data_IF_313667703877
#
_entry.id   IF_313667703877
#
_cell.length_a   1.000
_cell.length_b   1.000
_cell.length_c   1.000
_cell.angle_alpha   90.00
_cell.angle_beta   90.00
_cell.angle_gamma   90.00
#
_symmetry.space_group_name_H-M   'P 1'
#
loop_
_entity.id
_entity.type
_entity.pdbx_description
1 polymer ?
#
# COMPACT_ATOMS: atom_id res chain seq x y z
N UNK A 1 10.39 18.09 -16.57
CA UNK A 1 10.62 19.60 -17.61
C UNK A 1 9.73 20.25 -17.36
N UNK A 2 9.81 21.32 -16.66
CA UNK A 2 9.21 22.85 -16.34
C UNK A 2 8.32 23.13 -17.29
N UNK A 3 7.26 23.15 -17.49
CA UNK A 3 6.49 24.04 -18.61
C UNK A 3 6.22 24.82 -18.05
N UNK A 4 7.14 26.39 -18.67
CA UNK A 4 7.71 27.57 -18.24
C UNK A 4 7.03 27.89 -19.83
N UNK A 5 6.30 28.11 -20.24
CA UNK A 5 5.65 28.60 -21.62
C UNK A 5 4.01 29.06 -21.84
N UNK A 6 3.72 30.44 -22.04
CA UNK A 6 2.57 31.22 -22.39
C UNK A 6 1.55 29.82 -22.69
N UNK A 7 0.34 30.23 -21.34
CA UNK A 7 -1.27 29.73 -21.94
C UNK A 7 -1.47 30.47 -23.50
N UNK A 8 -1.93 29.73 -24.24
CA UNK A 8 -2.56 30.42 -25.66
C UNK A 8 -4.11 29.77 -25.30
N UNK A 9 -5.11 31.23 -25.78
CA UNK A 9 -5.86 30.72 -25.47
C UNK A 9 -6.25 30.79 -26.98
N UNK A 10 -7.59 29.54 -27.28
CA UNK A 10 -8.16 29.81 -29.29
C UNK A 10 -9.19 30.65 -29.18
N UNK A 11 -10.01 30.97 -28.05
CA UNK A 11 -11.04 31.96 -27.96
C UNK A 11 -11.81 32.44 -27.00
N UNK A 12 -11.91 33.69 -26.74
CA UNK A 12 -13.03 34.20 -25.96
C UNK A 12 -14.30 34.58 -26.30
N UNK A 13 -15.02 33.54 -26.16
CA UNK A 13 -16.55 33.95 -26.19
C UNK A 13 -17.12 35.27 -25.56
N UNK A 14 -17.94 35.95 -25.97
CA UNK A 14 -18.88 36.95 -25.29
C UNK A 14 -20.01 36.44 -25.26
N UNK A 15 -20.60 35.46 -24.05
CA UNK A 15 -21.97 35.46 -23.78
C UNK A 15 -22.83 36.44 -23.64
N UNK A 16 -22.50 37.57 -23.16
CA UNK A 16 -23.37 38.77 -22.99
C UNK A 16 -24.80 39.00 -24.38
N UNK A 17 -24.04 38.74 -25.07
CA UNK A 17 -24.93 39.00 -26.46
C UNK A 17 -26.59 37.78 -26.07
N UNK A 18 -26.20 36.50 -25.54
CA UNK A 18 -27.27 35.34 -25.66
C UNK A 18 -28.16 35.03 -24.05
N UNK A 19 -27.28 35.96 -23.19
CA UNK A 19 -27.80 35.64 -21.75
C UNK A 19 -26.93 36.97 -20.97
N UNK A 20 -27.26 38.33 -20.97
CA UNK A 20 -26.60 39.17 -20.02
C UNK A 20 -26.91 39.41 -18.91
N UNK A 21 -27.83 37.91 -17.79
CA UNK A 21 -27.01 38.17 -16.49
C UNK A 21 -26.01 37.32 -16.34
N UNK A 22 -25.37 35.93 -17.35
CA UNK A 22 -24.39 35.51 -17.65
C UNK A 22 -23.17 36.31 -17.77
N UNK A 23 -23.00 37.30 -18.22
CA UNK A 23 -21.86 38.19 -18.52
C UNK A 23 -20.29 37.97 -17.99
N UNK A 24 -20.04 36.49 -18.10
CA UNK A 24 -18.85 36.11 -17.82
C UNK A 24 -18.20 35.52 -19.24
N UNK A 25 -16.79 36.07 -19.03
CA UNK A 25 -16.04 35.32 -20.26
C UNK A 25 -15.57 33.99 -19.91
N UNK A 26 -15.99 33.18 -21.05
CA UNK A 26 -16.11 31.82 -20.68
C UNK A 26 -14.13 31.57 -21.46
N UNK A 27 -13.48 31.27 -20.77
CA UNK A 27 -12.14 30.81 -21.16
C UNK A 27 -12.42 29.40 -21.77
N UNK A 28 -11.84 28.86 -23.31
CA UNK A 28 -12.18 27.83 -23.61
C UNK A 28 -10.52 27.41 -23.65
N UNK A 29 -9.95 26.41 -22.60
CA UNK A 29 -8.73 25.90 -22.70
C UNK A 29 -8.12 25.20 -24.08
N UNK A 30 -7.37 25.59 -24.97
CA UNK A 30 -6.65 24.47 -25.82
C UNK A 30 -6.14 23.74 -25.60
N UNK A 31 -6.19 22.71 -25.51
CA UNK A 31 -5.11 21.24 -25.10
C UNK A 31 -3.82 21.56 -25.95
N UNK A 32 -2.72 21.59 -24.84
CA UNK A 32 -1.38 21.83 -25.29
C UNK A 32 -1.30 21.17 -26.60
N UNK A 33 -0.45 21.39 -27.59
CA UNK A 33 -0.05 20.40 -28.54
C UNK A 33 0.24 19.46 -28.32
N UNK A 34 -0.47 17.85 -27.81
CA UNK A 34 0.02 16.78 -27.41
C UNK A 34 -0.97 15.88 -26.22
N UNK A 35 -0.85 14.57 -26.02
CA UNK A 35 -1.47 14.28 -24.80
C UNK A 35 -1.06 14.29 -23.17
N UNK A 36 -1.89 14.84 -22.57
CA UNK A 36 -1.65 14.71 -21.30
C UNK A 36 -1.51 13.90 -19.94
N UNK A 37 -1.64 13.24 -18.83
CA UNK A 37 -1.43 12.72 -18.12
C UNK A 37 -2.50 13.59 -17.11
N UNK A 38 -2.00 14.62 -16.62
CA UNK A 38 -2.69 15.46 -15.67
C UNK A 38 -2.89 17.20 -16.16
N UNK A 39 -4.16 17.42 -16.05
CA UNK A 39 -4.09 18.87 -15.96
C UNK A 39 -5.05 19.62 -15.15
N UNK A 40 -3.89 20.93 -14.62
CA UNK A 40 -4.89 21.94 -13.32
C UNK A 40 -5.39 22.65 -13.88
N UNK A 41 -7.30 22.95 -13.26
CA UNK A 41 -7.56 23.95 -13.73
C UNK A 41 -8.14 24.74 -12.48
N UNK A 42 -8.23 25.68 -12.20
CA UNK A 42 -9.05 26.61 -11.59
C UNK A 42 -9.94 27.29 -11.77
N UNK A 43 -11.27 27.30 -10.50
CA UNK A 43 -12.14 27.68 -11.09
C UNK A 43 -13.28 29.03 -9.89
N UNK A 44 -13.05 29.65 -10.91
CA UNK A 44 -13.87 31.01 -10.46
C UNK A 44 -15.16 30.30 -9.22
N UNK A 45 -15.21 31.24 -7.62
CA UNK A 45 -16.14 30.82 -7.05
C UNK A 45 -17.84 30.40 -7.49
N UNK A 46 -18.28 29.27 -7.75
CA UNK A 46 -19.47 29.08 -7.88
C UNK A 46 -19.55 28.51 -9.50
N UNK A 47 -18.41 28.64 -10.14
CA UNK A 47 -18.27 27.96 -11.34
C UNK A 47 -17.74 26.66 -11.38
N UNK A 48 -17.49 25.87 -10.51
CA UNK A 48 -17.05 24.65 -10.25
C UNK A 48 -17.95 23.58 -11.14
N UNK A 49 -19.21 23.85 -10.28
CA UNK A 49 -20.34 22.11 -10.96
C UNK A 49 -20.51 22.17 -12.61
N UNK A 50 -20.70 23.56 -13.01
CA UNK A 50 -20.92 23.80 -14.63
C UNK A 50 -19.74 23.12 -15.43
N UNK A 51 -18.34 24.12 -14.98
CA UNK A 51 -17.29 23.47 -15.33
C UNK A 51 -16.49 22.21 -15.66
N UNK A 52 -16.58 21.54 -13.90
CA UNK A 52 -16.50 19.78 -14.17
C UNK A 52 -16.88 19.17 -15.33
N UNK A 53 -18.71 19.63 -15.47
CA UNK A 53 -19.51 18.95 -16.15
C UNK A 53 -19.03 19.28 -18.16
N UNK A 54 -18.47 20.35 -17.95
CA UNK A 54 -18.40 20.91 -19.51
C UNK A 54 -16.67 20.55 -20.02
N UNK A 55 -15.78 20.36 -18.91
CA UNK A 55 -14.29 19.92 -19.09
C UNK A 55 -14.70 18.12 -19.00
N UNK A 56 -15.54 17.57 -18.21
CA UNK A 56 -15.38 15.84 -18.49
C UNK A 56 -16.37 15.69 -19.96
N UNK A 57 -17.38 16.27 -20.36
CA UNK A 57 -17.92 16.33 -21.65
C UNK A 57 -17.06 16.49 -22.78
N UNK A 58 -15.80 17.52 -22.36
CA UNK A 58 -14.55 18.09 -23.82
C UNK A 58 -14.11 17.00 -24.27
N UNK A 59 -13.23 16.31 -22.83
CA UNK A 59 -12.30 15.46 -22.60
C UNK A 59 -13.13 13.78 -23.21
N UNK A 60 -14.10 13.77 -22.80
CA UNK A 60 -14.99 12.42 -23.17
C UNK A 60 -14.55 11.72 -24.83
N UNK A 61 -14.29 12.82 -25.90
CA UNK A 61 -14.08 12.29 -27.26
C UNK A 61 -12.49 12.24 -27.07
N UNK A 62 -12.13 11.64 -26.98
CA UNK A 62 -10.62 11.03 -27.16
C UNK A 62 -9.95 10.72 -25.75
N UNK A 63 -10.08 10.78 -24.82
CA UNK A 63 -9.72 10.07 -23.69
C UNK A 63 -10.06 8.86 -23.33
N UNK A 64 -9.34 7.74 -22.58
CA UNK A 64 -10.14 6.62 -21.97
C UNK A 64 -10.22 6.86 -20.48
N UNK A 65 -11.66 7.32 -20.54
CA UNK A 65 -11.91 7.64 -19.40
C UNK A 65 -11.63 8.82 -18.26
N UNK A 66 -12.01 10.40 -19.04
CA UNK A 66 -11.51 11.26 -18.26
C UNK A 66 -11.92 11.93 -16.77
N UNK A 67 -11.44 11.67 -15.96
CA UNK A 67 -11.85 11.83 -14.47
C UNK A 67 -11.06 13.42 -13.85
N UNK A 68 -12.26 13.84 -14.02
CA UNK A 68 -11.99 15.38 -12.99
C UNK A 68 -12.41 15.53 -11.39
N UNK A 69 -11.28 15.39 -10.83
CA UNK A 69 -11.49 15.28 -9.61
C UNK A 69 -11.15 16.57 -9.07
N UNK A 70 -11.53 17.01 -7.65
CA UNK A 70 -11.11 18.59 -7.17
C UNK A 70 -10.36 18.55 -6.34
N UNK A 71 -9.27 19.12 -6.38
CA UNK A 71 -8.06 19.10 -6.02
C UNK A 71 -8.34 19.32 -4.37
N UNK A 72 -8.63 19.86 -3.76
CA UNK A 72 -9.53 19.47 -2.02
C UNK A 72 -10.86 18.80 -2.63
N UNK A 73 -10.88 18.12 -1.51
CA UNK A 73 -11.96 17.05 -1.52
C UNK A 73 -13.12 18.01 -0.84
N UNK A 74 -14.24 18.07 -1.13
CA UNK A 74 -15.28 18.94 -0.55
C UNK A 74 -16.03 18.74 0.46
N UNK A 75 -15.76 17.61 1.16
CA UNK A 75 -16.09 17.31 2.34
C UNK A 75 -15.04 16.89 3.52
N UNK A 76 -13.79 17.54 3.48
CA UNK A 76 -12.24 17.82 4.07
C UNK A 76 -12.74 18.00 5.42
N UNK A 77 -13.44 19.29 6.20
CA UNK A 77 -14.17 19.34 6.80
C UNK A 77 -14.65 19.03 8.03
N UNK A 78 -15.56 18.19 7.39
CA UNK A 78 -16.54 17.30 7.96
C UNK A 78 -16.30 15.83 8.19
N UNK A 79 -15.04 15.20 7.39
CA UNK A 79 -14.66 13.84 7.58
C UNK A 79 -13.69 13.54 8.61
N UNK A 80 -14.36 12.92 9.47
CA UNK A 80 -13.14 11.72 10.39
C UNK A 80 -11.98 10.84 9.33
N UNK A 81 -10.96 11.69 8.93
CA UNK A 81 -9.92 10.34 8.65
C UNK A 81 -9.72 9.15 9.09
N UNK A 82 -9.83 9.67 10.99
CA UNK A 82 -9.29 8.00 12.02
C UNK A 82 -10.42 6.88 11.44
N UNK A 83 -11.72 7.44 11.74
CA UNK A 83 -13.28 6.65 11.40
C UNK A 83 -12.99 5.97 9.94
N UNK A 84 -13.12 6.55 8.74
CA UNK A 84 -12.82 6.00 7.59
C UNK A 84 -11.54 5.15 7.12
N UNK A 85 -10.12 4.96 7.93
CA UNK A 85 -9.45 4.49 8.23
C UNK A 85 -9.81 3.18 8.73
N UNK A 86 -10.19 3.32 10.11
CA UNK A 86 -10.94 2.32 11.14
C UNK A 86 -11.94 1.43 9.91
N UNK A 87 -12.90 2.02 9.30
CA UNK A 87 -13.77 1.20 8.33
C UNK A 87 -12.73 0.32 7.35
N UNK A 88 -11.31 0.38 6.81
CA UNK A 88 -10.94 -0.25 5.84
C UNK A 88 -10.44 -1.56 6.29
N UNK A 89 -10.84 -2.79 5.30
CA UNK A 89 -10.18 -4.06 5.78
C UNK A 89 -9.03 -3.91 5.93
N UNK A 90 -8.70 -3.45 5.19
CA UNK A 90 -7.07 -3.39 4.61
C UNK A 90 -6.09 -3.01 6.22
N UNK A 91 -7.00 -2.12 7.00
CA UNK A 91 -6.28 -2.25 8.12
C UNK A 91 -5.51 -3.06 8.74
N UNK A 92 -6.20 -3.96 8.62
CA UNK A 92 -5.85 -5.63 9.24
C UNK A 92 -4.74 -6.36 8.23
N UNK A 93 -4.24 -5.80 7.01
CA UNK A 93 -4.04 -6.89 6.13
C UNK A 93 -2.32 -7.26 6.75
N UNK A 94 -1.83 -5.90 6.91
CA UNK A 94 -0.01 -6.49 7.33
C UNK A 94 -0.31 -7.50 9.05
N UNK A 95 -1.02 -7.79 9.55
CA UNK A 95 -1.50 -9.01 10.24
C UNK A 95 -1.44 -10.24 9.32
N UNK A 96 -1.97 -10.49 8.08
CA UNK A 96 -1.72 -11.87 7.09
C UNK A 96 -0.48 -12.29 6.99
N UNK A 97 0.91 -11.71 7.20
CA UNK A 97 1.79 -12.10 6.95
C UNK A 97 2.50 -12.87 7.56
N UNK A 98 2.51 -12.33 9.45
CA UNK A 98 3.15 -12.70 10.37
C UNK A 98 2.28 -14.01 10.49
N UNK A 99 0.61 -13.90 10.04
CA UNK A 99 0.32 -15.63 10.83
C UNK A 99 0.87 -16.32 9.55
N UNK A 100 0.97 -15.95 8.71
CA UNK A 100 1.54 -17.02 7.16
C UNK A 100 2.65 -17.93 7.66
N UNK A 101 3.53 -16.65 8.06
CA UNK A 101 4.71 -17.03 8.57
C UNK A 101 4.89 -18.19 10.09
N UNK A 102 3.89 -17.46 11.04
CA UNK A 102 4.09 -18.22 11.75
C UNK A 102 3.12 -19.34 11.39
N UNK A 103 2.47 -19.81 10.61
CA UNK A 103 1.81 -21.18 10.07
C UNK A 103 2.81 -21.91 9.50
N UNK A 104 3.79 -21.33 8.60
CA UNK A 104 4.57 -22.14 7.78
C UNK A 104 5.89 -22.65 9.14
N UNK A 105 6.00 -21.84 9.94
CA UNK A 105 7.10 -22.18 11.03
C UNK A 105 6.57 -23.34 12.01
N UNK A 106 5.12 -23.21 12.16
CA UNK A 106 4.37 -24.48 12.98
C UNK A 106 4.59 -25.91 11.87
N UNK A 107 4.21 -25.86 10.74
CA UNK A 107 4.67 -26.64 9.74
C UNK A 107 6.03 -27.78 9.39
N UNK A 108 6.53 -26.54 9.73
CA UNK A 108 8.08 -26.84 9.47
C UNK A 108 8.70 -27.25 11.07
N UNK A 109 7.97 -26.96 11.86
CA UNK A 109 8.30 -27.24 13.94
C UNK A 109 8.08 -29.08 13.29
N UNK A 110 6.96 -29.26 12.82
CA UNK A 110 6.06 -30.47 13.20
C UNK A 110 7.26 -30.85 11.91
N UNK A 111 7.62 -31.08 10.93
CA UNK A 111 8.07 -32.22 10.35
C UNK A 111 9.26 -32.13 10.72
N UNK A 112 10.13 -30.81 11.26
CA UNK A 112 11.20 -31.78 12.61
C UNK A 112 11.21 -32.35 13.99
N UNK A 113 9.88 -32.58 14.06
CA UNK A 113 9.74 -33.05 15.67
C UNK A 113 10.27 -34.62 15.63
N UNK A 114 10.61 -35.36 14.81
CA UNK A 114 11.62 -36.76 15.18
C UNK A 114 12.79 -36.18 15.55
N UNK A 115 13.78 -35.18 14.81
CA UNK A 115 14.72 -34.64 14.55
C UNK A 115 14.80 -33.80 16.16
N UNK A 116 13.93 -33.15 16.70
CA UNK A 116 14.07 -32.55 17.85
C UNK A 116 13.41 -33.90 18.80
N UNK A 117 13.00 -34.83 18.66
CA UNK A 117 13.16 -36.24 19.48
C UNK A 117 13.95 -36.54 20.12
N UNK A 118 14.80 -36.77 18.88
CA UNK A 118 16.82 -37.13 19.32
C UNK A 118 17.11 -36.39 20.11
N UNK A 119 17.31 -35.13 19.69
CA UNK A 119 18.38 -34.09 20.65
C UNK A 119 17.54 -34.15 21.68
N UNK A 120 16.37 -34.35 22.12
CA UNK A 120 15.58 -34.58 23.85
C UNK A 120 16.09 -35.86 24.53
N UNK A 121 16.38 -36.64 23.87
CA UNK A 121 16.75 -38.35 24.41
C UNK A 121 18.07 -37.95 24.59
N UNK A 122 18.97 -37.07 23.78
CA UNK A 122 20.72 -37.11 24.33
C UNK A 122 20.90 -35.73 25.56
N UNK A 123 19.44 -35.24 25.84
CA UNK A 123 19.42 -34.39 27.06
C UNK A 123 19.80 -32.94 26.94
N UNK A 124 19.15 -33.02 25.67
CA UNK A 124 19.06 -31.16 25.12
C UNK A 124 17.93 -31.15 26.41
N UNK A 125 18.01 -29.51 26.22
CA UNK A 125 16.86 -28.71 27.03
C UNK A 125 15.86 -28.56 25.82
N UNK A 126 14.97 -28.31 26.24
CA UNK A 126 13.70 -27.65 25.49
C UNK A 126 14.31 -26.38 24.83
N UNK A 127 13.71 -25.31 25.74
CA UNK A 127 13.77 -23.86 25.46
C UNK A 127 15.68 -23.94 24.48
N UNK A 128 16.67 -24.78 24.86
CA UNK A 128 17.92 -24.54 23.58
C UNK A 128 17.75 -25.32 22.18
N UNK A 129 16.65 -25.92 22.17
CA UNK A 129 16.06 -26.37 20.79
C UNK A 129 15.12 -25.30 20.36
N UNK A 130 14.40 -24.81 20.73
CA UNK A 130 13.35 -23.85 20.66
C UNK A 130 14.42 -22.37 20.00
N UNK A 131 15.72 -22.25 20.73
CA UNK A 131 16.23 -21.02 20.51
C UNK A 131 17.24 -21.58 18.91
N UNK A 132 17.83 -22.50 19.13
CA UNK A 132 18.30 -22.88 18.12
C UNK A 132 17.52 -23.03 16.42
N UNK A 133 16.42 -23.73 16.57
CA UNK A 133 15.24 -23.46 15.77
C UNK A 133 15.02 -22.09 15.27
N UNK A 134 15.20 -21.17 16.22
CA UNK A 134 14.80 -19.92 16.39
C UNK A 134 15.83 -19.09 15.74
N UNK A 135 17.15 -18.89 15.74
CA UNK A 135 17.83 -18.66 15.53
C UNK A 135 18.25 -19.25 14.12
N UNK A 136 18.11 -20.31 13.39
CA UNK A 136 18.21 -20.67 12.08
C UNK A 136 16.99 -19.95 11.53
N UNK A 137 15.78 -19.32 11.89
CA UNK A 137 14.78 -18.94 11.07
C UNK A 137 14.77 -17.35 11.22
N UNK A 138 15.39 -16.45 12.58
CA UNK A 138 15.91 -15.24 12.55
C UNK A 138 16.30 -14.57 10.89
N UNK A 139 17.99 -15.16 10.13
CA UNK A 139 18.35 -14.46 9.03
C UNK A 139 17.02 -14.60 8.37
N UNK A 140 16.41 -15.81 7.83
CA UNK A 140 15.94 -15.82 6.61
C UNK A 140 14.54 -15.06 6.61
N UNK A 141 13.86 -14.72 7.99
CA UNK A 141 12.81 -13.76 8.06
C UNK A 141 13.72 -11.89 7.38
N UNK A 142 14.68 -12.26 7.85
CA UNK A 142 15.36 -11.01 7.72
C UNK A 142 15.55 -10.78 6.24
N UNK A 143 16.12 -11.82 5.99
CA UNK A 143 17.06 -11.47 4.29
C UNK A 143 15.45 -11.63 3.52
N UNK A 144 14.44 -12.45 3.51
CA UNK A 144 13.49 -12.31 2.79
C UNK A 144 12.45 -10.88 3.11
N UNK A 145 12.20 -10.53 4.58
CA UNK A 145 12.05 -8.91 4.20
C UNK A 145 12.55 -7.94 3.60
N UNK A 146 14.30 -8.19 3.83
CA UNK A 146 14.84 -6.86 2.60
C UNK A 146 14.59 -7.44 1.60
N UNK A 147 14.77 -8.27 0.38
CA UNK A 147 14.17 -9.25 -0.60
C UNK A 147 12.99 -8.58 -0.97
N UNK A 148 12.01 -8.55 0.09
CA UNK A 148 10.23 -8.33 -0.83
C UNK A 148 10.26 -7.04 -0.61
N UNK A 149 11.04 -6.08 0.64
CA UNK A 149 10.82 -5.08 0.41
C UNK A 149 11.64 -3.66 -0.47
N UNK A 150 12.80 -4.33 -0.80
CA UNK A 150 13.55 -3.93 -2.31
C UNK A 150 12.66 -3.98 -3.42
N UNK A 151 11.76 -5.07 -3.85
CA UNK A 151 11.39 -5.74 -4.87
C UNK A 151 10.04 -4.58 -4.81
N UNK A 152 9.50 -4.59 -3.85
CA UNK A 152 7.99 -4.30 -3.86
C UNK A 152 8.40 -2.36 -3.77
N UNK A 153 9.73 -1.79 -3.40
CA UNK A 153 10.31 -0.14 -3.56
C UNK A 153 10.42 -0.08 -5.03
N UNK A 154 11.36 -0.81 -5.71
CA UNK A 154 11.50 -0.97 -6.98
C UNK A 154 10.62 -0.98 -7.61
N UNK A 155 9.43 -1.52 -7.54
CA UNK A 155 8.10 -2.03 -8.45
C UNK A 155 7.28 -0.68 -8.37
N UNK A 156 7.39 -0.16 -7.10
CA UNK A 156 6.45 1.26 -6.69
C UNK A 156 7.17 2.30 -7.91
N UNK A 157 8.70 2.67 -7.58
CA UNK A 157 9.44 3.44 -8.52
C UNK A 157 9.57 3.54 -9.83
N UNK A 158 9.15 2.08 -10.48
CA UNK A 158 8.35 2.04 -11.75
C UNK A 158 7.33 2.26 -12.04
N UNK A 159 6.42 2.35 -10.76
CA UNK A 159 5.39 2.84 -11.16
C UNK A 159 4.64 4.40 -11.37
N UNK A 160 5.46 4.91 -10.23
CA UNK A 160 5.22 6.52 -9.62
C UNK A 160 5.97 6.99 -9.98
N UNK A 161 7.70 6.72 -10.89
CA UNK A 161 8.49 7.74 -10.73
C UNK A 161 9.12 8.00 -9.63
N UNK A 162 8.73 8.50 -8.70
CA UNK A 162 9.89 8.84 -7.21
C UNK A 162 8.84 8.75 -6.10
N UNK A 163 8.65 8.01 -4.81
CA UNK A 163 7.90 7.62 -3.96
C UNK A 163 8.80 8.59 -3.11
N UNK A 164 7.22 9.20 -2.72
CA UNK A 164 7.69 10.38 -1.39
C UNK A 164 8.09 9.99 0.22
N UNK A 165 8.91 10.57 0.67
CA UNK A 165 9.67 10.29 1.77
C UNK A 165 9.07 10.04 2.70
N UNK A 166 7.39 10.28 3.04
CA UNK A 166 6.26 10.03 4.07
C UNK A 166 6.11 8.32 3.62
N UNK A 167 5.59 7.59 2.37
CA UNK A 167 5.29 6.61 1.91
C UNK A 167 6.05 5.73 1.88
N UNK A 168 7.69 6.46 2.15
CA UNK A 168 8.63 5.49 2.31
C UNK A 168 8.87 4.99 3.90
N UNK A 169 8.38 5.64 4.80
CA UNK A 169 8.62 5.79 6.02
C UNK A 169 8.03 5.03 6.41
N UNK A 170 6.49 5.28 6.32
CA UNK A 170 5.26 5.24 6.46
C UNK A 170 5.33 3.04 6.61
N UNK A 171 5.75 2.46 4.56
CA UNK A 171 6.14 1.30 4.08
C UNK A 171 7.00 0.66 4.92
N UNK A 172 8.36 1.58 5.69
CA UNK A 172 9.56 0.72 6.50
C UNK A 172 8.54 0.16 7.71
N UNK A 173 7.46 1.22 8.21
CA UNK A 173 7.43 0.71 9.92
C UNK A 173 6.52 0.03 9.86
N UNK A 174 5.21 -0.41 8.76
CA UNK A 174 4.33 -1.11 8.59
C UNK A 174 4.90 -2.58 8.00
N UNK A 175 6.07 -2.78 7.78
CA UNK A 175 6.78 -4.02 7.19
C UNK A 175 7.34 -4.27 8.15
N UNK A 176 8.32 -3.34 8.68
CA UNK A 176 9.30 -3.62 9.66
C UNK A 176 8.42 -4.38 10.54
N UNK A 177 7.09 -3.55 11.14
CA UNK A 177 6.31 -3.92 12.35
C UNK A 177 5.99 -5.63 12.39
N UNK A 178 5.72 -5.91 11.18
CA UNK A 178 5.20 -7.00 10.48
C UNK A 178 6.41 -8.18 10.68
N UNK A 179 7.07 -8.19 10.39
CA UNK A 179 8.41 -8.97 10.60
C UNK A 179 8.40 -9.02 11.63
N UNK A 180 9.05 -7.80 12.28
CA UNK A 180 9.34 -8.25 13.79
C UNK A 180 8.19 -9.27 14.77
N UNK A 181 7.17 -9.10 14.31
CA UNK A 181 6.29 -9.29 14.89
C UNK A 181 6.56 -11.50 14.25
N UNK A 182 7.07 -11.53 13.31
CA UNK A 182 6.71 -12.79 12.46
C UNK A 182 7.73 -13.45 13.59
N UNK A 183 8.93 -12.34 13.64
CA UNK A 183 10.11 -13.04 14.53
C UNK A 183 9.49 -13.32 16.20
N UNK A 184 9.06 -12.50 16.65
CA UNK A 184 8.15 -12.72 17.90
C UNK A 184 7.48 -14.28 18.06
N UNK A 185 6.50 -14.56 16.77
CA UNK A 185 5.72 -15.25 16.94
C UNK A 185 6.33 -16.75 16.72
N UNK A 186 7.73 -16.96 16.25
CA UNK A 186 8.39 -18.39 15.90
C UNK A 186 8.66 -18.74 16.48
N UNK A 187 9.45 -18.50 17.66
CA UNK A 187 9.96 -19.44 19.00
C UNK A 187 8.54 -19.65 19.45
N UNK A 188 7.29 -19.44 19.87
CA UNK A 188 6.04 -19.81 20.02
C UNK A 188 5.76 -21.12 19.07
N UNK A 189 5.93 -21.06 17.85
CA UNK A 189 5.07 -22.07 16.76
C UNK A 189 6.65 -22.98 17.18
N UNK A 190 7.77 -23.09 17.49
CA UNK A 190 8.54 -24.25 17.67
C UNK A 190 8.32 -24.70 19.11
N UNK A 191 7.96 -23.66 20.24
CA UNK A 191 7.57 -24.03 22.00
C UNK A 191 6.35 -24.78 21.79
N UNK A 192 4.99 -24.58 21.17
CA UNK A 192 4.43 -25.60 21.02
C UNK A 192 4.23 -27.12 20.31
N UNK A 193 5.14 -27.41 19.60
CA UNK A 193 5.46 -28.50 18.67
C UNK A 193 6.46 -29.49 19.72
N UNK A 194 7.51 -28.41 20.80
CA UNK A 194 7.88 -28.99 21.41
C UNK A 194 7.14 -29.51 22.61
N UNK A 195 6.25 -29.09 23.06
CA UNK A 195 5.44 -29.47 24.11
C UNK A 195 4.87 -30.98 24.02
N UNK A 196 4.97 -31.84 23.11
CA UNK A 196 4.68 -33.14 23.15
C UNK A 196 5.27 -34.19 24.38
N UNK A 197 4.65 -35.55 24.30
CA UNK A 197 5.80 -36.30 25.20
C UNK A 197 6.56 -37.01 23.56
N UNK A 198 7.74 -37.49 24.43
CA UNK A 198 8.66 -38.17 23.30
C UNK A 198 8.09 -39.47 23.24
N UNK A 199 7.40 -40.19 23.53
CA UNK A 199 6.67 -41.64 22.76
C UNK A 199 5.57 -41.02 21.86
N UNK A 200 4.87 -39.71 21.66
CA UNK A 200 4.22 -39.21 20.87
C UNK A 200 4.59 -38.79 19.63
N UNK A 201 6.14 -38.80 19.69
CA UNK A 201 6.84 -37.87 18.63
C UNK A 201 7.64 -38.83 17.97
N UNK A 202 7.88 -39.59 18.55
CA UNK A 202 8.30 -41.49 18.13
C UNK A 202 7.16 -42.04 17.52
N UNK A 203 6.06 -42.15 17.71
CA UNK A 203 4.84 -43.12 16.85
C UNK A 203 4.67 -42.90 15.88
N UNK A 204 4.82 -41.70 15.40
CA UNK A 204 3.82 -40.98 13.81
C UNK A 204 5.01 -41.56 12.83
N UNK A 205 6.26 -42.19 12.75
CA UNK A 205 7.08 -42.66 12.19
C UNK A 205 6.82 -43.75 11.19
#
# INVERSE_FOLDING_TARGET
MEATGPTYFSAVYDFSRRNPQAARWALSPVSAAGGFDECWVEFSPGAYSGGREMLAARFAEGSADPVVRPYRRSDEFTRDPAAEWAGRPQRRGWLAVPAVLFGLGLISAWFRRSESALYLAVGTRRVQLALMATAEQWPLVGIGWAVGFAAAFASEASITGQPTSDAVLATLATSGSAALLALALLPWANALVARGSIASMLKDR
#
